data_IF_392876225435
#
_entry.id   IF_392876225435
#
_cell.length_a   1.000
_cell.length_b   1.000
_cell.length_c   1.000
_cell.angle_alpha   90.00
_cell.angle_beta   90.00
_cell.angle_gamma   90.00
#
_symmetry.space_group_name_H-M   'P 1'
#
loop_
_entity.id
_entity.type
_entity.pdbx_description
1 polymer ?
#
# COMPACT_ATOMS: atom_id res chain seq x y z
N UNK A 1 -5.64 -6.99 4.00
CA UNK A 1 -5.15 -6.20 3.34
C UNK A 1 -3.97 -5.30 4.35
N UNK A 2 -2.46 -5.04 4.79
CA UNK A 2 -1.89 -3.65 5.21
C UNK A 2 -2.60 -2.75 5.34
N UNK A 3 -2.47 -1.75 6.38
CA UNK A 3 -3.77 -0.42 6.72
C UNK A 3 -2.46 0.27 6.41
N UNK A 4 -2.56 1.78 5.43
CA UNK A 4 -1.39 2.70 5.14
C UNK A 4 -0.68 3.61 6.61
N UNK A 5 -1.48 2.74 7.86
CA UNK A 5 -1.23 3.85 9.24
C UNK A 5 0.04 2.30 9.66
N UNK A 6 -0.14 1.38 9.34
CA UNK A 6 0.06 -0.13 10.18
C UNK A 6 2.09 0.53 10.96
N UNK A 7 2.29 -0.04 12.14
CA UNK A 7 3.94 0.03 11.87
C UNK A 7 4.43 -1.36 11.39
N UNK A 8 5.99 -1.35 11.18
CA UNK A 8 6.64 -2.22 11.11
C UNK A 8 6.89 -3.54 11.51
N UNK A 9 6.36 -3.30 12.86
CA UNK A 9 6.40 -4.70 13.95
C UNK A 9 4.78 -5.52 13.75
N UNK A 10 3.78 -4.44 13.18
CA UNK A 10 2.25 -5.01 12.51
C UNK A 10 2.81 -5.65 11.08
N UNK A 11 3.23 -5.20 10.50
CA UNK A 11 3.69 -5.94 9.00
C UNK A 11 4.84 -6.48 8.81
N UNK A 12 5.56 -7.35 9.59
CA UNK A 12 6.29 -8.55 10.07
C UNK A 12 5.07 -9.27 10.64
N UNK A 13 4.30 -9.23 11.80
CA UNK A 13 3.50 -10.10 11.93
C UNK A 13 2.49 -10.48 10.98
N UNK A 14 1.77 -9.81 10.14
CA UNK A 14 1.12 -9.91 8.91
C UNK A 14 1.56 -10.87 7.94
N UNK A 15 2.56 -10.62 7.69
CA UNK A 15 3.59 -11.45 6.64
C UNK A 15 4.22 -12.98 7.20
N UNK A 16 4.64 -12.94 8.23
CA UNK A 16 4.76 -14.15 9.05
C UNK A 16 3.91 -14.98 8.80
N UNK A 17 2.92 -14.57 8.60
CA UNK A 17 1.12 -15.60 9.16
C UNK A 17 1.16 -16.25 7.56
N UNK A 18 1.80 -15.51 6.54
CA UNK A 18 1.68 -16.38 5.06
C UNK A 18 3.05 -16.65 4.64
N UNK A 19 3.85 -17.01 5.87
CA UNK A 19 5.16 -17.55 5.34
C UNK A 19 6.25 -16.73 4.93
N UNK A 20 5.97 -15.47 4.63
CA UNK A 20 6.91 -14.59 4.01
C UNK A 20 7.62 -13.55 5.30
N UNK A 21 9.11 -13.91 4.50
CA UNK A 21 10.09 -13.53 5.77
C UNK A 21 9.90 -11.39 5.58
N UNK A 22 10.78 -10.92 6.68
CA UNK A 22 10.98 -10.13 7.02
C UNK A 22 11.52 -9.30 5.07
N UNK A 23 12.46 -10.08 4.44
CA UNK A 23 13.04 -9.64 3.45
C UNK A 23 12.00 -9.34 2.21
N UNK A 24 11.31 -10.48 2.25
CA UNK A 24 10.11 -10.87 1.58
C UNK A 24 9.09 -9.23 1.51
N UNK A 25 8.49 -8.80 2.95
CA UNK A 25 7.94 -7.81 3.70
C UNK A 25 8.38 -6.33 2.63
N UNK A 26 9.27 -6.28 2.82
CA UNK A 26 10.61 -4.86 2.69
C UNK A 26 10.94 -5.22 1.16
N UNK A 27 11.04 -5.81 0.01
CA UNK A 27 11.16 -6.14 -0.60
C UNK A 27 9.88 -5.91 -1.38
N UNK A 28 8.60 -6.57 -0.85
CA UNK A 28 7.36 -6.54 -1.69
C UNK A 28 6.87 -4.45 -1.96
N UNK A 29 7.10 -4.16 -0.50
CA UNK A 29 6.61 -2.51 -0.16
C UNK A 29 7.99 -2.34 -1.18
N UNK A 30 8.46 -2.25 -1.76
CA UNK A 30 9.30 -1.58 -3.19
C UNK A 30 8.26 -1.43 -3.97
N UNK A 31 7.40 -2.12 -4.19
CA UNK A 31 6.44 -2.01 -5.14
C UNK A 31 5.89 -0.60 -5.50
N UNK A 32 5.58 -0.18 -4.21
CA UNK A 32 5.38 1.60 -3.54
C UNK A 32 6.86 2.13 -4.59
N UNK A 33 7.17 1.69 -5.04
CA UNK A 33 8.19 2.85 -6.29
C UNK A 33 7.63 3.27 -7.57
N UNK A 34 6.45 2.85 -7.73
CA UNK A 34 5.85 3.25 -8.71
C UNK A 34 4.17 3.52 -8.18
N UNK A 35 3.50 4.50 -8.94
CA UNK A 35 1.99 4.97 -8.39
C UNK A 35 2.27 6.44 -7.88
N UNK A 36 0.86 6.01 -7.20
CA UNK A 36 0.64 7.53 -6.40
C UNK A 36 -0.36 6.90 -5.21
N UNK A 37 -0.48 7.78 -3.94
CA UNK A 37 -1.39 7.36 -2.76
C UNK A 37 -2.07 9.08 -2.81
N UNK A 38 -3.57 9.16 -2.07
CA UNK A 38 -4.22 9.90 -1.90
C UNK A 38 -4.12 10.62 -0.79
N UNK A 39 -3.62 11.95 -0.32
CA UNK A 39 -3.72 12.75 0.46
C UNK A 39 -4.79 11.75 1.91
N UNK A 40 -5.60 11.15 1.74
CA UNK A 40 -6.27 10.26 3.06
C UNK A 40 -5.30 9.44 3.82
N UNK A 41 -4.68 8.88 2.76
CA UNK A 41 -3.67 7.67 3.53
C UNK A 41 -2.63 8.15 4.14
N UNK A 42 -2.06 9.47 4.17
CA UNK A 42 -1.26 10.21 4.88
C UNK A 42 -1.79 11.54 5.99
N UNK A 43 -2.97 11.89 5.51
CA UNK A 43 -3.11 13.25 6.63
C UNK A 43 -2.92 12.98 7.94
N UNK A 44 -3.40 11.81 8.71
CA UNK A 44 -3.19 11.31 10.05
C UNK A 44 -1.50 11.02 10.32
N UNK A 45 -0.34 10.56 9.20
CA UNK A 45 0.66 11.14 9.42
C UNK A 45 1.30 12.76 9.84
N UNK A 46 0.72 13.09 8.76
CA UNK A 46 0.82 14.68 8.55
C UNK A 46 0.78 15.84 10.30
N UNK A 47 -0.52 14.93 10.57
CA UNK A 47 -1.29 15.78 11.95
C UNK A 47 -1.37 15.52 13.53
N UNK A 48 -1.59 13.96 13.35
CA UNK A 48 -2.06 13.08 14.07
C UNK A 48 -1.85 11.70 14.39
N UNK A 49 -0.27 11.24 14.42
CA UNK A 49 -0.23 9.96 13.44
C UNK A 49 -0.52 9.43 15.11
N UNK A 50 0.00 9.57 15.86
CA UNK A 50 -0.09 8.86 17.26
C UNK A 50 -1.24 9.08 18.27
N UNK A 51 -1.85 10.30 17.81
CA UNK A 51 -3.56 10.51 18.76
C UNK A 51 -2.97 11.59 19.46
N UNK A 52 -1.82 12.32 19.06
CA UNK A 52 -1.15 13.27 20.46
C UNK A 52 -1.28 14.66 19.40
N UNK A 53 -1.93 14.70 18.14
CA UNK A 53 -2.19 15.96 18.00
C UNK A 53 -0.64 16.60 17.27
N UNK A 54 0.28 15.69 17.25
CA UNK A 54 1.53 16.20 16.37
C UNK A 54 1.69 15.27 15.28
N UNK A 55 2.46 15.62 14.24
CA UNK A 55 3.24 15.17 13.15
C UNK A 55 4.13 13.86 13.48
N UNK A 56 3.94 12.98 12.53
CA UNK A 56 5.09 11.81 12.91
C UNK A 56 6.42 12.51 12.93
N UNK A 57 7.21 12.18 14.14
CA UNK A 57 8.86 12.54 14.45
C UNK A 57 9.46 12.03 13.35
N UNK A 58 9.60 10.75 11.97
CA UNK A 58 10.04 10.16 11.12
C UNK A 58 10.00 11.11 9.87
N UNK A 59 9.75 12.20 9.55
CA UNK A 59 10.21 12.71 8.53
C UNK A 59 10.78 14.07 8.15
N UNK A 60 11.62 14.24 7.21
CA UNK A 60 11.98 14.98 6.46
C UNK A 60 11.71 16.91 6.66
N UNK A 61 11.85 17.63 7.23
CA UNK A 61 11.24 19.17 7.85
C UNK A 61 11.06 19.73 6.21
N UNK A 62 11.68 19.21 5.20
CA UNK A 62 11.39 20.00 3.73
C UNK A 62 10.65 19.09 3.14
N UNK A 63 10.74 17.64 3.28
CA UNK A 63 9.83 16.89 2.65
C UNK A 63 8.15 17.06 3.11
N UNK A 64 8.37 17.73 4.40
CA UNK A 64 7.16 17.67 5.47
C UNK A 64 6.26 19.03 4.79
N UNK A 65 7.11 20.13 4.83
CA UNK A 65 6.96 21.38 4.13
C UNK A 65 6.03 21.20 2.65
N UNK A 66 6.85 20.32 1.83
CA UNK A 66 5.73 19.73 0.78
C UNK A 66 4.40 19.09 0.47
N UNK A 67 4.40 18.19 1.32
CA UNK A 67 3.37 17.29 1.94
C UNK A 67 2.29 17.77 2.81
N UNK A 68 2.24 18.77 3.32
CA UNK A 68 1.36 19.55 4.09
C UNK A 68 1.13 20.63 2.53
N UNK A 69 1.60 21.28 2.21
CA UNK A 69 0.84 22.14 1.08
C UNK A 69 0.35 21.13 -0.22
N UNK A 70 0.90 19.84 -0.09
CA UNK A 70 0.12 18.92 -1.15
C UNK A 70 -1.18 18.69 -0.37
N UNK A 71 -0.86 18.50 0.91
CA UNK A 71 -2.52 17.74 1.85
C UNK A 71 -2.77 18.28 2.72
N UNK A 72 -2.87 19.50 3.07
CA UNK A 72 -3.67 20.33 3.83
C UNK A 72 -4.71 19.44 4.87
N UNK A 73 -4.41 19.83 6.02
CA UNK A 73 -5.72 19.10 6.94
C UNK A 73 -6.85 19.55 6.66
N UNK A 74 -7.21 20.49 6.32
CA UNK A 74 -8.71 20.75 5.51
C UNK A 74 -9.09 20.67 3.77
N UNK A 75 -7.85 20.16 3.17
CA UNK A 75 -7.73 20.07 1.76
C UNK A 75 -8.91 18.67 1.31
N UNK A 76 -8.37 18.81 0.48
CA UNK A 76 -9.48 17.97 -0.27
C UNK A 76 -8.23 16.50 -0.54
N UNK A 77 -8.91 15.19 0.62
CA UNK A 77 -8.36 13.82 0.12
C UNK A 77 -8.04 13.24 -0.74
N UNK A 78 -8.60 13.67 -1.95
CA UNK A 78 -8.31 13.36 -3.02
C UNK A 78 -7.57 13.44 -3.76
N UNK A 79 -6.96 14.25 -3.67
CA UNK A 79 -5.23 14.62 -4.14
C UNK A 79 -4.76 13.53 -3.95
N UNK A 80 -3.62 13.61 -5.03
CA UNK A 80 -2.55 12.31 -5.27
C UNK A 80 -1.01 13.13 -4.80
N UNK A 81 -0.25 12.32 -4.79
CA UNK A 81 1.18 12.47 -4.43
C UNK A 81 1.60 11.07 -4.94
N UNK A 82 3.24 11.05 -5.69
CA UNK A 82 3.94 10.11 -5.91
C UNK A 82 4.42 9.54 -4.37
N UNK A 83 4.30 7.90 -4.81
CA UNK A 83 4.63 7.30 -3.60
C UNK A 83 6.34 7.55 -2.95
N UNK A 84 6.68 7.75 -3.87
CA UNK A 84 8.25 8.15 -4.06
C UNK A 84 8.36 9.30 -5.25
N UNK A 85 9.96 9.21 -4.91
CA UNK A 85 10.36 10.87 -6.16
C UNK A 85 10.77 10.88 -7.64
N UNK A 86 10.06 8.97 -7.68
CA UNK A 86 10.56 8.89 -9.61
C UNK A 86 9.06 7.57 -9.94
N UNK A 87 7.94 8.01 -9.71
CA UNK A 87 6.51 7.52 -9.32
C UNK A 87 6.32 6.78 -10.35
N UNK A 88 6.92 6.80 -11.78
CA UNK A 88 6.69 6.75 -12.99
C UNK A 88 7.84 5.52 -13.59
N UNK A 89 8.93 5.04 -12.77
CA UNK A 89 9.93 4.27 -13.11
C UNK A 89 9.94 3.35 -11.51
N UNK A 90 10.35 2.20 -12.32
CA UNK A 90 10.28 0.91 -10.89
C UNK A 90 12.04 0.92 -11.00
N UNK A 91 12.52 1.60 -9.58
CA UNK A 91 13.88 1.61 -10.05
C UNK A 91 14.13 1.31 -7.96
N UNK A 92 15.40 1.95 -6.88
CA UNK A 92 15.30 1.55 -5.52
C UNK A 92 15.04 3.08 -5.29
N UNK A 93 14.64 3.98 -5.96
CA UNK A 93 14.20 5.38 -5.03
C UNK A 93 13.67 5.30 -3.91
N UNK A 94 12.48 4.41 -4.26
CA UNK A 94 11.40 4.03 -2.81
C UNK A 94 12.65 3.99 -1.39
N UNK A 95 13.53 3.07 -1.79
CA UNK A 95 14.30 2.64 -0.36
C UNK A 95 15.25 3.68 -0.11
N UNK A 96 16.27 5.02 -1.11
CA UNK A 96 16.46 6.30 -0.70
C UNK A 96 15.88 7.14 -0.24
N UNK A 97 14.58 7.12 -0.44
CA UNK A 97 13.73 8.07 0.14
C UNK A 97 13.15 7.67 1.57
N UNK A 98 12.99 6.36 2.45
CA UNK A 98 12.97 5.71 3.70
C UNK A 98 14.26 6.12 4.58
N UNK A 99 15.50 6.26 3.59
CA UNK A 99 16.83 6.69 4.47
C UNK A 99 16.63 8.25 4.56
N UNK A 100 16.28 9.00 3.48
CA UNK A 100 16.27 10.37 4.05
C UNK A 100 15.24 10.80 4.67
N UNK A 101 14.29 9.78 5.21
CA UNK A 101 12.68 10.29 6.15
C UNK A 101 11.85 10.74 5.12
N UNK A 102 11.48 10.38 4.10
CA UNK A 102 10.81 10.85 2.70
C UNK A 102 9.83 9.54 2.90
N UNK A 103 9.70 8.20 2.94
CA UNK A 103 8.48 7.67 2.53
C UNK A 103 7.26 8.10 2.46
N UNK A 104 6.54 8.01 2.05
CA UNK A 104 5.17 8.84 1.90
C UNK A 104 4.23 7.77 2.80
N UNK A 105 3.76 6.91 3.38
CA UNK A 105 3.16 6.25 4.33
C UNK A 105 3.79 6.15 5.76
N UNK A 106 3.06 5.74 6.34
CA UNK A 106 3.29 5.17 7.67
C UNK A 106 4.66 4.03 7.65
N UNK A 107 3.08 3.82 7.05
CA UNK A 107 3.76 1.67 6.77
C UNK A 107 4.84 1.28 5.75
N UNK A 108 5.51 2.53 5.28
CA UNK A 108 7.08 2.79 4.85
C UNK A 108 7.92 2.74 5.51
N UNK A 109 7.77 4.45 6.33
CA UNK A 109 8.56 4.98 6.86
C UNK A 109 9.30 4.08 8.12
N UNK A 110 8.07 3.28 9.21
CA UNK A 110 8.29 2.68 10.25
C UNK A 110 9.44 1.25 9.61
N UNK A 111 9.58 0.95 8.26
CA UNK A 111 10.26 0.19 7.83
C UNK A 111 12.14 0.47 7.70
N UNK A 112 12.08 1.82 7.91
CA UNK A 112 13.29 2.31 8.17
C UNK A 112 13.43 3.22 9.69
N UNK A 113 12.46 3.54 10.48
CA UNK A 113 12.59 3.96 12.09
C UNK A 113 12.20 3.42 12.69
N UNK A 114 11.62 2.17 12.50
CA UNK A 114 11.04 1.66 14.24
C UNK A 114 11.53 0.23 14.23
N UNK A 115 11.99 -0.27 13.44
CA UNK A 115 12.60 -2.32 13.58
C UNK A 115 13.90 -2.36 12.60
N UNK A 116 14.89 -2.42 13.51
CA UNK A 116 16.35 -3.02 13.26
C UNK A 116 16.27 -3.69 12.14
N UNK A 117 15.66 -4.90 11.80
CA UNK A 117 15.52 -6.10 10.98
C UNK A 117 15.82 -5.41 9.52
N UNK A 118 14.33 -4.80 9.12
CA UNK A 118 13.35 -3.96 8.48
C UNK A 118 14.74 -2.98 8.01
N UNK A 119 15.22 -2.05 9.01
CA UNK A 119 16.05 -0.74 8.75
C UNK A 119 17.23 -1.91 7.58
N UNK A 120 18.11 -3.06 8.24
CA UNK A 120 19.03 -3.28 7.38
C UNK A 120 18.79 -3.46 6.14
N UNK A 121 17.75 -4.34 6.09
CA UNK A 121 17.12 -4.58 4.48
C UNK A 121 17.09 -3.41 4.00
N UNK A 122 16.27 -2.25 4.26
CA UNK A 122 15.95 -1.23 3.29
C UNK A 122 17.49 -0.20 3.18
N UNK A 123 17.99 -0.22 4.09
CA UNK A 123 19.75 0.17 3.84
C UNK A 123 20.16 -0.42 2.52
N UNK A 124 19.98 -1.95 2.70
CA UNK A 124 21.03 -2.33 1.49
C UNK A 124 20.71 -2.34 0.10
N UNK A 125 18.82 -2.22 0.19
CA UNK A 125 18.07 -2.20 -1.06
C UNK A 125 18.63 -0.47 -1.48
N UNK A 126 18.51 0.81 -0.68
CA UNK A 126 19.03 1.51 -1.34
C UNK A 126 20.32 1.64 -1.82
N UNK A 127 20.97 1.00 -1.71
CA UNK A 127 22.67 0.93 -1.67
C UNK A 127 23.03 0.29 -2.97
N UNK A 128 22.00 -0.87 -3.42
CA UNK A 128 21.95 -1.78 -4.23
C UNK A 128 20.92 -2.03 -4.97
N UNK A 129 20.26 -1.49 -6.11
CA UNK A 129 19.11 -1.82 -7.13
C UNK A 129 18.81 -3.65 -7.25
N UNK A 130 20.10 -4.07 -7.73
CA UNK A 130 20.13 -5.29 -8.28
C UNK A 130 19.95 -6.53 -6.99
N UNK A 131 20.51 -6.14 -5.54
CA UNK A 131 20.05 -6.86 -4.69
C UNK A 131 18.60 -6.70 -4.36
N UNK A 132 17.88 -5.71 -4.48
CA UNK A 132 16.62 -5.31 -4.22
C UNK A 132 15.57 -5.85 -5.55
N UNK A 133 16.06 -5.96 -6.60
CA UNK A 133 15.23 -6.55 -8.14
C UNK A 133 15.48 -7.96 -7.71
N UNK A 134 16.28 -8.75 -6.80
CA UNK A 134 16.11 -10.20 -6.95
C UNK A 134 15.35 -10.64 -5.78
N UNK A 135 15.87 -9.91 -4.81
CA UNK A 135 14.30 -10.02 -3.40
C UNK A 135 13.14 -9.52 -3.89
N UNK A 136 12.47 -8.42 -4.99
CA UNK A 136 11.21 -8.17 -5.47
C UNK A 136 10.86 -9.49 -6.40
N UNK A 137 11.73 -9.93 -7.25
CA UNK A 137 11.11 -11.48 -7.76
C UNK A 137 10.64 -12.54 -6.97
N UNK A 138 11.85 -12.81 -6.00
CA UNK A 138 11.80 -14.13 -5.17
C UNK A 138 10.21 -13.78 -4.65
N UNK A 139 9.98 -12.71 -4.01
CA UNK A 139 9.23 -12.33 -2.90
C UNK A 139 7.87 -12.31 -3.88
N UNK A 140 7.77 -11.55 -5.35
CA UNK A 140 6.63 -11.90 -5.80
C UNK A 140 6.41 -13.55 -6.10
N UNK A 141 7.24 -14.15 -6.51
CA UNK A 141 6.86 -15.42 -6.90
C UNK A 141 6.46 -16.15 -5.31
N UNK A 142 7.13 -16.26 -4.29
CA UNK A 142 6.34 -16.96 -3.14
C UNK A 142 4.79 -15.95 -2.84
N UNK A 143 4.57 -15.31 -3.14
CA UNK A 143 3.22 -14.14 -2.86
C UNK A 143 2.36 -14.77 -4.00
N UNK A 144 2.72 -15.00 -5.42
CA UNK A 144 1.96 -16.25 -6.19
C UNK A 144 1.66 -17.26 -5.75
N UNK A 145 2.46 -18.02 -5.47
CA UNK A 145 2.53 -19.09 -4.82
C UNK A 145 1.11 -19.58 -3.33
N UNK A 146 0.89 -18.48 -2.78
CA UNK A 146 0.08 -18.61 -1.52
C UNK A 146 -1.48 -19.40 -2.00
N UNK A 147 -1.67 -20.39 -1.10
CA UNK A 147 -2.51 -21.67 -1.98
C UNK A 147 -3.41 -20.53 -1.08
N UNK A 148 -4.99 -20.97 -1.67
CA UNK A 148 -6.00 -21.40 -0.65
C UNK A 148 -6.24 -22.84 -1.07
N UNK A 149 -6.96 -22.79 0.42
CA UNK A 149 -6.91 -25.11 0.28
C UNK A 149 -8.85 -25.18 -0.49
N UNK A 150 -9.21 -23.88 -0.58
CA UNK A 150 -10.55 -24.06 -1.24
C UNK A 150 -10.41 -24.29 -2.82
N UNK A 151 -10.88 -25.02 -3.38
CA UNK A 151 -10.68 -24.86 -5.03
C UNK A 151 -12.09 -23.92 -5.44
N UNK A 152 -11.49 -23.42 -6.47
CA UNK A 152 -11.95 -22.47 -7.37
C UNK A 152 -12.56 -23.10 -8.79
N UNK A 153 -12.49 -21.97 -9.88
CA UNK A 153 -13.09 -22.26 -11.21
C UNK A 153 -12.13 -21.38 -11.99
N UNK A 154 -12.15 -21.68 -13.33
CA UNK A 154 -11.98 -20.63 -14.77
C UNK A 154 -13.28 -19.86 -15.15
N UNK A 155 -12.97 -18.45 -14.29
CA UNK A 155 -13.70 -17.85 -14.53
C UNK A 155 -14.04 -17.65 -16.04
N UNK A 156 -14.98 -17.16 -16.68
CA UNK A 156 -15.27 -16.57 -18.31
C UNK A 156 -15.43 -15.06 -17.98
N UNK A 157 -15.47 -14.37 -17.30
CA UNK A 157 -15.81 -13.13 -16.72
C UNK A 157 -15.51 -13.15 -15.76
N UNK A 158 -13.76 -11.92 -15.54
CA UNK A 158 -13.82 -11.61 -13.91
C UNK A 158 -14.52 -11.21 -12.82
N UNK A 159 -15.44 -9.99 -13.57
CA UNK A 159 -16.54 -9.18 -12.44
C UNK A 159 -17.73 -10.50 -11.97
N UNK A 160 -18.24 -11.70 -12.26
CA UNK A 160 -19.03 -12.66 -12.02
C UNK A 160 -18.52 -14.06 -11.94
N UNK A 161 -19.56 -14.63 -10.76
CA UNK A 161 -18.40 -16.00 -11.02
C UNK A 161 -19.72 -16.83 -12.18
N UNK A 162 -19.31 -17.74 -12.67
CA UNK A 162 -19.92 -18.60 -13.47
C UNK A 162 -21.27 -19.30 -12.73
N UNK A 163 -22.59 -19.23 -13.39
CA UNK A 163 -23.25 -19.39 -12.99
C UNK A 163 -24.46 -18.76 -12.14
N UNK A 164 -23.86 -17.52 -11.76
CA UNK A 164 -24.32 -16.21 -10.81
C UNK A 164 -25.55 -16.27 -12.03
N UNK A 165 -26.99 -15.84 -11.49
CA UNK A 165 -27.85 -15.46 -12.06
C UNK A 165 -27.74 -13.86 -12.52
N UNK A 166 -28.11 -13.85 -13.86
CA UNK A 166 -28.06 -12.38 -14.30
C UNK A 166 -28.61 -11.30 -13.51
N UNK A 167 -27.94 -9.79 -13.16
CA UNK A 167 -28.58 -9.02 -12.68
C UNK A 167 -30.19 -8.83 -12.78
N UNK A 168 -30.87 -9.07 -11.83
CA UNK A 168 -32.31 -8.79 -12.00
C UNK A 168 -32.64 -7.83 -12.93
N UNK A 169 -33.16 -7.80 -13.85
CA UNK A 169 -33.82 -7.42 -14.55
C UNK A 169 -34.88 -7.13 -13.89
N UNK A 170 -34.99 -5.04 -13.83
CA UNK A 170 -36.29 -4.59 -13.18
C UNK A 170 -37.72 -5.28 -13.76
N UNK A 171 -38.09 -6.59 -13.03
CA UNK A 171 -39.56 -7.17 -13.48
C UNK A 171 -40.29 -5.19 -13.79
N UNK A 172 -40.70 -4.96 -14.93
CA UNK A 172 -41.39 -3.82 -14.95
C UNK A 172 -43.22 -4.43 -14.41
N UNK A 173 -43.37 -4.14 -13.50
CA UNK A 173 -45.00 -4.27 -12.93
C UNK A 173 -45.84 -4.44 -13.95
N UNK A 174 -46.32 -5.55 -14.52
CA UNK A 174 -48.04 -5.49 -15.38
C UNK A 174 -48.81 -4.72 -15.21
N UNK A 175 -49.42 -3.17 -15.45
CA UNK A 175 -50.01 -2.27 -15.37
C UNK A 175 -51.69 -2.84 -15.33
N UNK A 176 -52.07 -3.16 -13.97
CA UNK A 176 -53.50 -3.33 -13.52
C UNK A 176 -54.13 -2.31 -14.35
N UNK A 177 -55.05 -3.09 -15.34
CA UNK A 177 -56.02 -2.54 -16.03
C UNK A 177 -57.22 -2.36 -14.55
N UNK A 178 -58.01 -1.35 -13.96
CA UNK A 178 -58.93 -1.25 -13.13
C UNK A 178 -59.81 -1.37 -13.59
N UNK A 179 -61.20 -2.46 -14.15
CA UNK A 179 -62.21 -2.21 -14.33
C UNK A 179 -63.63 -1.87 -13.25
N UNK A 180 -63.94 -1.28 -13.68
CA UNK A 180 -65.37 -0.12 -12.80
C UNK A 180 -65.87 -1.14 -12.57
#
# INVERSE_FOLDING_TARGET
>A
MPSPRANASALIRLFAGYKLTVTDLVALSGSHSVGEARCFSIVFRLYNQSGSGRPDPHMDPAYRQALDALCPLTGDQNVTGGLDATPVVFDNQYFKDLVHLRGFLNSDQTLFSDNEGTRRVVTQFSQNQDAFFRAFIEGMVKLGELQNPRKGEIRRNCRVANGGRPPLEKQVAPFRVVDF
#
